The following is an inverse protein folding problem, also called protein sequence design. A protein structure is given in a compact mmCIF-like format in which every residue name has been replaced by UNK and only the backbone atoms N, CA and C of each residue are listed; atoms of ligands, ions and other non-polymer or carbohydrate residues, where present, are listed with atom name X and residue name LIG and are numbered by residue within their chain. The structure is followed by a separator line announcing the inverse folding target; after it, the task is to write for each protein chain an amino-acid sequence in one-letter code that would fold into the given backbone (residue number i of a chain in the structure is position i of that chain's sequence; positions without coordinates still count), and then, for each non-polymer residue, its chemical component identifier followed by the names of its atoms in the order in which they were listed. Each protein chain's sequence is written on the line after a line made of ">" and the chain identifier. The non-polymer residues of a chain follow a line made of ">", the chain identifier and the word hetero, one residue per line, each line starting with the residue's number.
data_IF_212429713344
#
_entry.id   IF_212429713344
#
_cell.length_a   1.000
_cell.length_b   1.000
_cell.length_c   1.000
_cell.angle_alpha   90.00
_cell.angle_beta   90.00
_cell.angle_gamma   90.00
#
_symmetry.space_group_name_H-M   'P 1'
#
loop_
_entity.id
_entity.type
_entity.pdbx_description
1 polymer ?
#
# COMPACT_ATOMS: atom_id res chain seq x y z
N UNK A 1 14.79 22.58 22.70
CA UNK A 1 15.28 21.16 23.55
C UNK A 1 15.72 20.61 21.87
N UNK A 2 17.52 20.36 22.09
CA UNK A 2 18.05 19.73 21.06
C UNK A 2 18.15 18.42 20.93
N UNK A 3 17.26 17.96 19.76
CA UNK A 3 16.95 16.49 19.35
C UNK A 3 18.22 15.37 19.37
N UNK A 4 18.41 14.65 20.54
CA UNK A 4 19.40 14.00 20.39
C UNK A 4 20.04 13.52 19.10
N UNK A 5 21.70 13.57 19.21
CA UNK A 5 22.04 12.49 18.08
C UNK A 5 21.78 11.52 18.07
N UNK A 6 21.16 10.66 17.22
CA UNK A 6 21.28 9.30 16.76
C UNK A 6 22.57 9.01 15.83
N UNK A 7 24.00 8.03 16.17
CA UNK A 7 24.56 7.32 15.31
C UNK A 7 24.10 6.40 13.91
N UNK A 8 24.24 6.41 13.19
CA UNK A 8 23.73 5.42 12.19
C UNK A 8 23.54 4.21 12.85
N UNK A 9 22.87 3.11 12.42
CA UNK A 9 22.30 1.81 13.24
C UNK A 9 23.38 0.54 12.94
N UNK A 10 24.28 0.94 11.87
CA UNK A 10 25.66 -0.29 12.07
C UNK A 10 26.59 0.19 13.09
N UNK A 11 26.72 1.18 13.40
CA UNK A 11 27.79 2.01 14.50
C UNK A 11 26.99 1.28 15.93
N UNK A 12 25.88 1.51 15.64
CA UNK A 12 25.16 1.27 17.31
C UNK A 12 24.90 -0.44 17.32
N UNK A 13 24.44 -0.86 16.53
CA UNK A 13 24.99 -2.47 16.33
C UNK A 13 26.00 -3.08 17.24
N UNK A 14 27.20 -2.85 17.10
CA UNK A 14 28.67 -2.75 17.48
C UNK A 14 28.58 -2.10 18.69
N UNK A 15 27.91 -1.29 19.55
CA UNK A 15 28.54 -0.41 20.77
C UNK A 15 27.47 -0.87 21.89
N UNK A 16 26.21 -1.68 21.43
CA UNK A 16 25.29 -2.35 22.27
C UNK A 16 25.10 -3.67 22.77
N UNK A 17 26.54 -3.81 22.34
CA UNK A 17 27.24 -5.30 23.28
C UNK A 17 25.98 -6.43 23.82
N UNK A 18 25.60 -6.64 22.76
CA UNK A 18 23.54 -7.79 22.78
C UNK A 18 23.00 -6.94 23.16
N UNK A 19 22.46 -5.49 23.84
CA UNK A 19 21.39 -5.24 24.43
C UNK A 19 20.68 -4.52 23.27
N UNK A 20 20.54 -5.17 22.10
CA UNK A 20 20.06 -4.21 20.39
C UNK A 20 18.72 -4.09 21.19
N UNK A 21 17.82 -5.24 21.34
CA UNK A 21 16.26 -4.65 21.34
C UNK A 21 16.03 -3.78 22.76
N UNK A 22 17.28 -3.54 23.78
CA UNK A 22 16.63 -2.86 25.25
C UNK A 22 16.98 -1.67 24.60
N UNK A 23 18.01 -1.15 23.55
CA UNK A 23 18.07 -0.17 22.91
C UNK A 23 17.43 0.72 21.95
N UNK A 24 16.89 -0.32 21.00
CA UNK A 24 15.37 -0.32 20.36
C UNK A 24 14.14 0.37 20.93
N UNK A 25 13.75 -0.52 21.73
CA UNK A 25 12.76 0.28 22.97
C UNK A 25 13.23 1.60 23.73
N UNK A 26 13.99 1.98 23.64
CA UNK A 26 14.28 3.27 24.26
C UNK A 26 14.32 4.50 23.27
N UNK A 27 14.81 4.12 22.56
CA UNK A 27 14.85 4.63 21.31
C UNK A 27 13.05 5.26 20.79
N UNK A 28 12.48 3.72 20.85
CA UNK A 28 11.05 3.74 20.55
C UNK A 28 10.65 4.66 21.66
N UNK A 29 10.47 4.85 22.57
CA UNK A 29 9.55 5.75 23.74
C UNK A 29 10.00 6.99 23.99
N UNK A 30 11.59 7.36 23.26
CA UNK A 30 11.72 8.47 22.37
C UNK A 30 10.76 9.20 21.37
N UNK A 31 10.74 8.32 20.19
CA UNK A 31 10.24 8.19 19.16
C UNK A 31 8.65 9.04 19.54
N UNK A 32 7.94 7.55 20.03
CA UNK A 32 6.18 7.92 20.57
C UNK A 32 6.18 9.36 21.18
N UNK A 33 7.07 9.58 21.72
CA UNK A 33 6.61 11.10 22.72
C UNK A 33 7.19 12.43 22.23
N UNK A 34 8.01 12.06 20.84
CA UNK A 34 8.43 13.50 19.98
C UNK A 34 6.93 13.16 18.96
N UNK A 35 6.59 11.96 17.95
CA UNK A 35 5.41 12.07 17.72
C UNK A 35 4.19 12.36 18.30
N UNK A 36 3.80 12.33 19.38
CA UNK A 36 2.64 12.90 20.43
C UNK A 36 2.76 14.41 20.90
N UNK A 37 4.30 14.88 20.81
CA UNK A 37 4.41 16.14 21.27
C UNK A 37 3.90 17.75 20.23
N UNK A 38 3.13 17.23 18.94
CA UNK A 38 2.94 18.19 17.96
C UNK A 38 3.53 18.82 17.75
N UNK A 39 4.58 19.04 17.75
CA UNK A 39 6.17 19.59 17.11
C UNK A 39 6.18 19.58 15.63
N UNK A 40 5.59 20.45 14.59
CA UNK A 40 5.27 20.56 13.56
C UNK A 40 6.66 21.25 12.80
N UNK A 41 7.79 20.86 13.45
CA UNK A 41 8.83 20.86 12.53
C UNK A 41 9.55 19.96 11.98
N UNK A 42 10.24 21.14 10.54
CA UNK A 42 11.01 19.78 9.36
C UNK A 42 12.18 18.74 9.97
N UNK A 43 12.63 19.61 11.02
CA UNK A 43 14.18 19.00 11.97
C UNK A 43 13.58 17.83 12.71
N UNK A 44 12.07 17.86 13.24
CA UNK A 44 11.21 16.87 14.50
C UNK A 44 11.05 15.57 13.45
N UNK A 45 10.78 16.03 12.19
CA UNK A 45 9.64 14.91 10.93
C UNK A 45 11.33 13.88 10.96
N UNK A 46 12.39 14.92 10.25
CA UNK A 46 13.47 13.92 9.72
C UNK A 46 14.30 13.49 11.38
N UNK A 47 13.96 13.59 12.14
CA UNK A 47 14.82 13.07 13.36
C UNK A 47 13.93 11.51 13.22
N UNK A 48 12.05 12.69 13.32
CA UNK A 48 11.49 10.72 13.75
C UNK A 48 11.87 9.59 13.02
N UNK A 49 11.91 10.20 12.01
CA UNK A 49 12.33 9.20 10.70
C UNK A 49 13.73 8.29 11.05
N UNK A 50 14.28 9.16 11.25
CA UNK A 50 16.08 9.12 11.66
C UNK A 50 15.80 8.12 12.65
N UNK A 51 15.41 8.18 13.80
CA UNK A 51 15.67 7.26 15.31
C UNK A 51 14.52 5.98 14.74
N UNK A 52 13.99 6.10 13.82
CA UNK A 52 12.89 4.43 13.75
C UNK A 52 13.67 4.10 12.34
N UNK A 53 14.35 4.20 11.74
CA UNK A 53 15.30 3.46 10.32
C UNK A 53 16.71 2.95 11.49
N UNK A 54 17.35 3.86 12.53
CA UNK A 54 18.22 3.22 13.86
C UNK A 54 17.51 1.81 14.29
N UNK A 55 16.62 2.41 14.68
CA UNK A 55 16.05 1.45 15.69
C UNK A 55 15.36 0.14 15.19
N UNK A 56 14.93 0.25 14.08
CA UNK A 56 14.54 -1.01 13.18
C UNK A 56 15.66 -1.44 12.49
N UNK A 57 17.26 -1.02 11.99
CA UNK A 57 18.48 -2.02 12.45
C UNK A 57 18.94 -2.62 13.64
N UNK A 58 18.28 -2.32 14.74
CA UNK A 58 18.87 -2.92 16.11
C UNK A 58 17.72 -3.89 15.76
N UNK A 59 16.56 -4.07 15.74
CA UNK A 59 15.42 -4.60 15.90
C UNK A 59 14.72 -4.64 14.65
N UNK A 60 15.47 -5.55 13.49
CA UNK A 60 14.18 -5.78 12.14
C UNK A 60 12.95 -5.92 12.81
N UNK A 61 12.58 -7.19 13.75
CA UNK A 61 11.26 -7.88 14.31
C UNK A 61 10.53 -6.59 14.60
N UNK A 62 10.72 -5.88 15.20
CA UNK A 62 9.73 -4.35 15.91
C UNK A 62 8.81 -4.03 15.32
N UNK A 63 7.61 -4.53 15.05
CA UNK A 63 6.43 -4.00 13.76
C UNK A 63 6.01 -2.63 14.03
N UNK A 64 5.01 -2.35 15.63
CA UNK A 64 5.19 -1.27 15.79
C UNK A 64 5.45 -0.10 15.23
N UNK A 65 6.61 -0.04 15.57
CA UNK A 65 7.15 1.38 14.99
C UNK A 65 7.05 1.70 13.05
N UNK A 66 7.61 0.86 12.80
CA UNK A 66 6.85 0.64 10.92
C UNK A 66 5.49 1.08 10.68
N UNK A 67 4.82 0.54 11.63
CA UNK A 67 3.62 0.95 11.36
C UNK A 67 2.97 2.56 11.92
N UNK A 68 3.51 2.74 13.02
CA UNK A 68 3.09 4.11 13.67
C UNK A 68 3.56 4.97 12.84
N UNK A 69 5.07 5.06 12.36
CA UNK A 69 6.14 6.53 11.54
C UNK A 69 5.31 5.93 10.42
N UNK A 70 5.22 5.17 9.80
CA UNK A 70 4.04 5.13 8.11
C UNK A 70 2.94 6.02 7.87
N UNK A 71 2.59 5.96 9.01
CA UNK A 71 0.91 6.67 9.09
C UNK A 71 1.23 7.71 9.95
N UNK A 72 1.74 7.97 10.48
CA UNK A 72 2.68 9.81 10.90
C UNK A 72 2.85 10.47 9.73
N UNK A 73 4.33 9.85 8.60
CA UNK A 73 5.16 10.71 7.89
C UNK A 73 3.88 10.76 6.87
N UNK A 74 3.48 9.07 6.34
CA UNK A 74 3.16 9.25 5.40
C UNK A 74 1.32 9.82 5.28
N UNK A 75 0.50 10.36 6.63
CA UNK A 75 -0.59 10.74 6.44
C UNK A 75 -0.76 11.65 7.12
N UNK A 76 -0.59 12.18 8.39
CA UNK A 76 -0.36 13.04 8.85
C UNK A 76 0.75 14.47 8.71
N UNK A 77 1.40 14.07 8.46
CA UNK A 77 2.40 15.06 8.25
C UNK A 77 3.30 15.25 6.26
N UNK A 78 2.20 14.24 5.74
CA UNK A 78 2.07 14.42 3.97
C UNK A 78 3.81 14.45 3.16
N UNK A 79 4.40 13.50 4.14
CA UNK A 79 5.86 12.84 4.03
C UNK A 79 5.78 11.62 3.35
N UNK A 80 5.15 11.59 2.22
CA UNK A 80 4.57 10.38 2.01
C UNK A 80 5.54 9.32 1.16
N UNK A 81 6.64 9.59 0.71
CA UNK A 81 8.03 8.97 0.14
C UNK A 81 8.27 8.16 1.78
N UNK A 82 8.81 9.30 2.67
CA UNK A 82 9.55 8.87 3.65
C UNK A 82 8.57 7.45 4.67
N UNK A 83 7.19 7.76 4.73
CA UNK A 83 6.02 7.02 4.93
C UNK A 83 6.10 5.54 4.43
N UNK A 84 6.24 5.61 3.10
CA UNK A 84 6.41 4.19 1.85
C UNK A 84 7.60 3.64 2.59
N UNK A 85 8.41 4.73 2.63
CA UNK A 85 9.91 4.00 2.90
C UNK A 85 10.55 3.15 3.74
N UNK A 86 9.36 3.71 5.09
CA UNK A 86 10.19 2.98 6.04
C UNK A 86 8.53 1.47 5.99
N UNK A 87 7.82 1.78 5.90
CA UNK A 87 7.03 0.43 5.50
C UNK A 87 7.82 -0.37 4.37
N UNK A 88 8.34 -0.18 3.92
CA UNK A 88 8.99 -1.13 2.81
C UNK A 88 9.91 -1.97 3.19
N UNK A 89 10.64 -1.57 4.42
CA UNK A 89 11.70 -2.03 5.27
C UNK A 89 11.29 -2.92 6.50
N UNK A 90 10.07 -2.90 6.57
CA UNK A 90 8.95 -3.35 7.66
C UNK A 90 8.96 -4.30 6.50
N UNK A 91 8.41 -4.11 5.55
CA UNK A 91 7.71 -5.40 4.70
C UNK A 91 8.31 -6.34 4.67
N UNK A 92 9.38 -6.05 4.09
CA UNK A 92 11.02 -6.96 4.04
C UNK A 92 11.63 -7.69 4.95
N UNK A 93 11.50 -7.17 6.35
CA UNK A 93 11.81 -7.88 7.45
C UNK A 93 10.92 -8.35 8.22
N UNK A 94 9.60 -8.31 7.78
CA UNK A 94 8.15 -8.83 8.43
C UNK A 94 7.20 -9.01 7.51
N UNK A 95 7.55 -10.38 6.71
CA UNK A 95 6.81 -10.69 5.66
C UNK A 95 5.24 -11.34 6.09
N UNK A 96 4.94 -11.72 6.97
CA UNK A 96 3.85 -12.12 7.97
C UNK A 96 2.91 -11.20 8.34
N UNK A 97 3.09 -9.90 8.27
CA UNK A 97 2.23 -8.80 8.57
C UNK A 97 1.69 -8.13 7.49
N UNK A 98 0.42 -8.71 7.51
CA UNK A 98 -0.17 -7.83 6.14
C UNK A 98 -0.52 -6.15 6.44
N UNK A 99 -0.65 -5.98 7.70
CA UNK A 99 -0.48 -4.63 8.23
C UNK A 99 0.00 -3.76 7.47
N UNK A 100 1.29 -3.93 7.20
CA UNK A 100 2.12 -2.93 6.42
C UNK A 100 2.26 -3.30 5.12
N UNK A 101 2.07 -3.97 4.39
CA UNK A 101 1.62 -3.72 2.81
C UNK A 101 0.66 -2.93 3.05
N UNK A 102 -0.45 -3.57 3.71
CA UNK A 102 -1.77 -2.55 3.55
C UNK A 102 -1.55 -1.01 3.73
N UNK A 103 -0.69 -0.79 4.83
CA UNK A 103 -0.21 0.89 5.07
C UNK A 103 0.27 1.73 3.80
N UNK A 104 1.09 0.99 3.32
CA UNK A 104 1.37 1.43 2.05
C UNK A 104 0.97 1.35 1.12
N UNK A 105 0.10 0.51 0.45
CA UNK A 105 -1.22 1.09 -0.51
C UNK A 105 -1.75 1.74 -0.02
N UNK A 106 -2.58 1.84 1.20
CA UNK A 106 -3.15 3.15 1.32
C UNK A 106 -2.40 4.58 1.23
N UNK A 107 -1.13 4.86 1.46
CA UNK A 107 -0.05 5.91 1.47
C UNK A 107 -0.11 6.32 -0.27
N UNK A 108 0.03 5.02 -0.93
CA UNK A 108 0.61 5.50 -1.97
C UNK A 108 -0.81 5.45 -2.98
N UNK A 109 -2.24 5.32 -2.65
CA UNK A 109 -3.57 4.86 -3.76
C UNK A 109 -4.50 6.83 -3.02
N UNK A 110 -3.90 6.85 -1.39
CA UNK A 110 -5.05 7.75 -1.24
C UNK A 110 -4.48 9.58 -1.15
N UNK A 111 -3.04 8.79 -0.59
CA UNK A 111 -2.21 10.68 -0.44
C UNK A 111 -1.27 10.91 -1.17
N UNK A 112 -0.87 10.29 -2.62
CA UNK A 112 0.10 9.86 -3.50
C UNK A 112 -0.92 10.03 -4.50
N UNK A 113 -1.76 9.73 -4.52
CA UNK A 113 -3.36 9.16 -6.01
C UNK A 113 -2.58 8.62 -7.14
N UNK A 114 -1.52 7.01 -6.33
CA UNK A 114 -0.73 6.48 -7.31
C UNK A 114 -1.47 5.14 -7.19
N UNK A 115 -2.85 4.47 -8.03
CA UNK A 115 -3.69 3.39 -8.06
C UNK A 115 -2.63 1.70 -8.50
N UNK A 116 -1.25 2.15 -9.06
CA UNK A 116 -0.37 1.69 -9.70
C UNK A 116 0.31 1.04 -8.63
N UNK A 117 0.63 1.68 -7.64
CA UNK A 117 1.40 1.27 -6.15
C UNK A 117 0.62 1.12 -5.63
N UNK A 118 -0.56 1.69 -4.95
CA UNK A 118 -1.41 1.10 -3.87
C UNK A 118 -1.93 -0.39 -4.71
N UNK A 119 -2.19 -0.64 -5.73
CA UNK A 119 -2.79 -1.91 -6.21
C UNK A 119 -2.00 -3.03 -5.90
N UNK A 120 -0.11 -3.15 -6.17
CA UNK A 120 0.94 -4.08 -5.90
C UNK A 120 1.12 -4.07 -4.81
N UNK A 121 0.46 -2.90 -3.63
CA UNK A 121 1.01 -2.91 -2.29
C UNK A 121 -0.05 -4.69 -1.80
N UNK A 122 -1.57 -3.87 -2.07
CA UNK A 122 -2.52 -4.41 -1.83
C UNK A 122 -2.56 -6.10 -2.27
N UNK A 123 -2.09 -6.37 -3.65
CA UNK A 123 -1.80 -7.57 -4.05
C UNK A 123 -0.69 -8.46 -2.97
N UNK A 124 0.32 -7.61 -2.58
CA UNK A 124 1.06 -7.87 -1.77
C UNK A 124 1.15 -8.34 0.31
N UNK A 125 -0.21 -7.67 0.48
CA UNK A 125 -1.00 -7.61 1.69
C UNK A 125 -1.93 -8.79 1.49
N UNK A 126 -2.44 -9.24 0.31
CA UNK A 126 -4.00 -10.49 -0.14
C UNK A 126 -2.73 -11.15 -0.01
N UNK A 127 -1.89 -11.62 -0.13
CA UNK A 127 -0.92 -13.25 0.12
C UNK A 127 -0.53 -13.51 1.29
N UNK A 128 -0.62 -12.43 2.55
CA UNK A 128 -0.28 -13.11 3.57
C UNK A 128 -1.23 -13.83 4.43
N UNK A 129 -1.06 -14.95 5.61
CA UNK A 129 -2.34 -15.39 5.36
C UNK A 129 -2.47 -14.76 6.88
N UNK A 130 -3.93 -14.77 6.97
CA UNK A 130 -4.55 -14.02 8.28
C UNK A 130 -5.03 -12.72 7.41
N UNK A 131 -4.64 -12.49 6.19
CA UNK A 131 -5.39 -11.23 6.09
C UNK A 131 -6.55 -11.27 4.98
N UNK A 132 -7.34 -10.06 5.70
CA UNK A 132 -8.78 -9.85 5.41
C UNK A 132 -9.29 -10.12 4.21
N UNK A 133 -10.15 -10.99 3.90
CA UNK A 133 -10.99 -11.52 2.54
C UNK A 133 -11.39 -10.81 1.60
N UNK A 134 -11.26 -9.31 1.83
CA UNK A 134 -11.85 -8.15 1.15
C UNK A 134 -10.68 -7.73 0.79
N UNK A 135 -9.38 -7.98 0.49
CA UNK A 135 -7.86 -7.13 0.42
C UNK A 135 -7.74 -7.50 -0.91
N UNK A 136 -8.12 -9.04 -1.61
CA UNK A 136 -8.12 -9.23 -2.91
C UNK A 136 -8.55 -8.47 -4.20
N UNK A 137 -9.88 -8.09 -3.74
CA UNK A 137 -10.76 -7.54 -4.10
C UNK A 137 -10.49 -5.82 -4.44
N UNK A 138 -10.11 -5.51 -3.39
CA UNK A 138 -9.57 -4.22 -3.24
C UNK A 138 -8.03 -3.72 -4.03
N UNK A 139 -7.03 -5.05 -3.97
CA UNK A 139 -6.34 -4.57 -5.13
C UNK A 139 -6.32 -5.08 -6.68
N UNK A 140 -7.51 -5.72 -6.71
CA UNK A 140 -8.61 -5.54 -8.37
C UNK A 140 -8.82 -4.45 -8.73
N UNK A 141 -9.40 -4.30 -7.78
CA UNK A 141 -9.87 -2.42 -7.85
C UNK A 141 -9.13 -1.20 -8.45
N UNK A 142 -7.71 -1.32 -7.29
CA UNK A 142 -7.24 -0.60 -7.92
C UNK A 142 -6.27 -0.60 -9.11
N UNK A 143 -5.73 -1.84 -8.84
CA UNK A 143 -5.04 -2.29 -10.39
C UNK A 143 -6.03 -2.34 -11.86
N UNK A 144 -7.90 -1.84 -11.87
CA UNK A 144 -8.55 -1.30 -12.68
C UNK A 144 -8.09 0.20 -12.85
N UNK A 145 -7.97 0.30 -12.00
CA UNK A 145 -8.17 1.94 -11.41
C UNK A 145 -7.15 2.44 -12.09
N UNK A 146 -6.05 1.87 -12.20
CA UNK A 146 -4.49 1.76 -13.00
C UNK A 146 -4.66 1.82 -14.49
N UNK A 147 -5.52 1.50 -15.05
CA UNK A 147 -5.50 0.83 -16.70
C UNK A 147 -5.51 -0.45 -16.66
N UNK A 148 -5.06 -0.71 -15.74
CA UNK A 148 -5.10 -2.94 -16.38
C UNK A 148 -5.53 -3.51 -15.62
N UNK A 149 -6.96 -3.78 -16.10
CA UNK A 149 -7.93 -4.72 -15.64
C UNK A 149 -7.39 -6.65 -16.45
N UNK A 150 -6.53 -6.88 -17.24
CA UNK A 150 -5.72 -7.66 -17.34
C UNK A 150 -5.42 -8.30 -16.32
N UNK A 151 -4.32 -7.63 -15.72
CA UNK A 151 -3.51 -7.66 -14.80
C UNK A 151 -4.62 -8.03 -13.30
N UNK A 152 -5.73 -7.58 -12.68
CA UNK A 152 -6.77 -7.69 -12.05
C UNK A 152 -7.50 -8.69 -12.13
N UNK A 153 -7.47 -9.43 -13.55
CA UNK A 153 -8.43 -10.26 -13.59
C UNK A 153 -7.81 -11.68 -13.39
N UNK A 154 -6.29 -11.80 -14.17
CA UNK A 154 -5.04 -12.53 -13.79
C UNK A 154 -5.02 -12.94 -12.28
N UNK A 155 -5.33 -11.94 -11.39
CA UNK A 155 -4.90 -11.98 -10.37
C UNK A 155 -5.65 -12.60 -9.68
N UNK A 156 -7.28 -11.78 -9.65
CA UNK A 156 -8.10 -12.37 -8.93
C UNK A 156 -8.62 -14.02 -9.27
N UNK A 157 -8.21 -14.59 -10.53
CA UNK A 157 -7.92 -16.03 -10.77
C UNK A 157 -6.68 -16.66 -10.13
N UNK A 158 -5.77 -16.47 -10.15
CA UNK A 158 -4.96 -16.83 -9.44
C UNK A 158 -5.10 -17.00 -7.83
N UNK A 159 -5.50 -16.08 -7.09
CA UNK A 159 -6.23 -16.13 -5.95
C UNK A 159 -7.30 -16.79 -5.48
N UNK A 160 -8.24 -16.84 -6.11
CA UNK A 160 -9.62 -17.80 -6.14
C UNK A 160 -9.01 -19.39 -6.39
N UNK A 161 -7.93 -19.83 -6.71
CA UNK A 161 -7.55 -20.99 -6.93
C UNK A 161 -6.88 -21.30 -5.44
N UNK A 162 -6.36 -20.73 -4.63
CA UNK A 162 -5.54 -20.80 -3.85
C UNK A 162 -6.79 -20.53 -2.44
N UNK A 163 -8.02 -20.14 -2.73
CA UNK A 163 -8.81 -19.40 -1.60
C UNK A 163 -9.42 -21.15 -1.08
N UNK A 164 -9.90 -21.25 -0.08
CA UNK A 164 -10.53 -22.73 0.61
C UNK A 164 -12.09 -22.67 0.44
N UNK A 165 -12.19 -20.77 1.40
CA UNK A 165 -13.80 -20.47 1.72
C UNK A 165 -14.26 -20.66 0.32
N UNK A 166 -15.59 -21.35 0.02
CA UNK A 166 -16.73 -20.54 -0.78
C UNK A 166 -16.88 -19.62 -1.50
N UNK A 167 -17.48 -18.93 0.11
CA UNK A 167 -18.19 -17.71 -0.17
C UNK A 167 -17.13 -16.56 -0.28
N UNK A 168 -15.65 -16.83 -0.23
CA UNK A 168 -14.85 -15.80 -0.64
C UNK A 168 -14.61 -16.03 -2.09
N UNK A 169 -14.58 -17.33 -2.20
CA UNK A 169 -14.38 -18.10 -3.69
C UNK A 169 -15.67 -16.84 -4.78
N UNK A 170 -16.52 -17.28 -4.65
CA UNK A 170 -17.55 -16.70 -5.34
C UNK A 170 -17.89 -15.09 -5.26
N UNK A 171 -17.46 -14.58 -4.36
CA UNK A 171 -17.26 -13.05 -4.23
C UNK A 171 -16.22 -12.39 -5.11
N UNK A 172 -14.84 -13.52 -5.27
CA UNK A 172 -13.73 -12.98 -6.27
C UNK A 172 -14.57 -13.55 -7.77
N UNK A 173 -15.27 -14.06 -8.08
CA UNK A 173 -15.39 -14.60 -9.26
C UNK A 173 -16.38 -13.37 -9.69
N UNK A 174 -17.66 -13.10 -9.00
CA UNK A 174 -18.86 -12.13 -9.10
C UNK A 174 -17.66 -10.85 -9.51
N UNK A 175 -16.94 -10.13 -8.80
CA UNK A 175 -15.75 -8.98 -9.43
C UNK A 175 -15.03 -9.42 -10.49
N UNK A 176 -14.74 -10.58 -10.50
CA UNK A 176 -14.23 -10.66 -12.16
C UNK A 176 -15.07 -11.00 -13.42
N UNK A 177 -16.56 -10.96 -12.92
CA UNK A 177 -17.09 -10.81 -13.90
C UNK A 177 -17.68 -9.23 -13.71
N UNK A 178 -17.67 -8.39 -12.41
CA UNK A 178 -17.65 -6.99 -13.24
C UNK A 178 -17.06 -6.47 -13.71
N UNK A 179 -15.24 -6.78 -13.62
CA UNK A 179 -13.89 -6.25 -14.25
C UNK A 179 -14.97 -6.28 -15.74
N UNK A 180 -15.07 -7.44 -16.08
CA UNK A 180 -15.49 -7.86 -17.64
C UNK A 180 -16.64 -6.96 -18.27
N UNK A 181 -17.42 -6.84 -17.34
CA UNK A 181 -18.75 -5.74 -17.85
C UNK A 181 -18.24 -4.40 -17.80
N UNK A 182 -17.35 -4.16 -16.90
CA UNK A 182 -16.79 -2.80 -17.26
C UNK A 182 -16.07 -2.78 -18.26
N UNK A 183 -15.10 -3.29 -18.44
CA UNK A 183 -14.23 -3.24 -19.67
C UNK A 183 -15.01 -3.22 -21.33
N UNK A 184 -16.38 -4.21 -21.36
CA UNK A 184 -17.27 -4.36 -22.11
C UNK A 184 -18.00 -2.73 -22.59
N UNK A 185 -18.52 -2.22 -21.34
CA UNK A 185 -19.07 -1.08 -21.56
C UNK A 185 -18.12 0.40 -22.05
N UNK A 186 -16.67 0.41 -21.03
CA UNK A 186 -15.88 0.98 -21.68
C UNK A 186 -15.58 1.15 -23.13
N UNK A 187 -15.32 -0.41 -23.66
CA UNK A 187 -15.25 -0.84 -25.50
C UNK A 187 -16.24 0.00 -26.04
N UNK A 188 -17.46 -0.26 -25.78
CA UNK A 188 -18.93 0.46 -25.94
C UNK A 188 -19.14 2.07 -26.28
N UNK A 189 -18.64 2.28 -25.53
CA UNK A 189 -18.79 3.85 -25.09
C UNK A 189 -17.55 4.25 -26.08
N UNK A 190 -16.09 4.11 -25.84
CA UNK A 190 -15.86 4.24 -26.84
C UNK A 190 -16.25 4.11 -28.76
N UNK A 191 -16.49 3.01 -28.61
CA UNK A 191 -17.14 3.10 -29.93
C UNK A 191 -18.69 3.92 -30.34
N UNK A 192 -19.25 4.50 -29.24
CA UNK A 192 -20.36 5.33 -29.52
C UNK A 192 -19.44 6.70 -29.69
N UNK A 193 -18.50 6.86 -29.24
CA UNK A 193 -17.52 8.19 -29.16
C UNK A 193 -17.16 8.28 -30.83
N UNK A 194 -16.34 7.25 -31.34
CA UNK A 194 -16.06 7.37 -32.47
C UNK A 194 -16.94 7.56 -33.68
N UNK A 195 -18.40 6.76 -33.64
CA UNK A 195 -19.33 6.85 -34.24
C UNK A 195 -19.95 8.13 -34.50
N UNK A 196 -20.00 9.14 -33.08
CA UNK A 196 -20.73 10.23 -33.03
C UNK A 196 -19.73 11.31 -33.37
N UNK A 197 -18.25 11.39 -33.72
CA UNK A 197 -17.33 11.57 -34.11
C UNK A 197 -17.32 11.94 -35.76
N UNK A 198 -18.06 10.22 -36.38
CA UNK A 198 -17.29 10.45 -37.54
C UNK A 198 -19.08 11.04 -38.25
N UNK A 199 -20.28 10.67 -38.24
CA UNK A 199 -21.42 10.08 -38.27
C UNK A 199 -22.18 11.57 -37.91
N UNK A 200 -21.48 12.76 -36.66
CA UNK A 200 -22.31 13.69 -36.08
C UNK A 200 -23.84 13.24 -35.29
N UNK A 201 -23.92 12.37 -35.06
CA UNK A 201 -25.24 11.68 -34.09
C UNK A 201 -24.55 10.62 -33.80
N UNK A 202 -25.67 9.67 -32.93
CA UNK A 202 -25.56 8.39 -31.91
C UNK A 202 -26.12 7.24 -32.39
N UNK A 203 -25.12 6.24 -32.34
CA UNK A 203 -25.77 5.30 -33.21
C UNK A 203 -26.96 4.87 -32.97
N UNK A 204 -28.21 4.02 -33.89
CA UNK A 204 -29.37 3.69 -33.29
C UNK A 204 -29.62 2.12 -33.00
N UNK A 205 -28.19 1.31 -33.46
CA UNK A 205 -28.55 0.11 -32.82
C UNK A 205 -26.86 -0.41 -32.51
N UNK A 206 -26.61 -1.47 -31.94
CA UNK A 206 -25.34 -1.59 -31.85
C UNK A 206 -24.34 -2.18 -32.60
N UNK A 207 -25.32 -3.19 -34.17
CA UNK A 207 -24.81 -3.40 -35.18
C UNK A 207 -23.88 -1.56 -35.97
N UNK A 208 -24.58 -0.57 -35.60
CA UNK A 208 -23.97 0.51 -36.33
C UNK A 208 -22.27 0.46 -35.64
N UNK A 209 -21.80 -0.31 -34.68
CA UNK A 209 -20.98 0.40 -34.17
C UNK A 209 -19.77 -0.69 -34.81
N UNK A 210 -20.06 -1.69 -35.69
CA UNK A 210 -19.52 -2.71 -36.53
C UNK A 210 -18.84 -2.07 -37.69
N UNK A 211 -19.17 -0.82 -37.81
CA UNK A 211 -18.78 -0.41 -39.20
C UNK A 211 -17.85 1.10 -39.03
#
# INVERSE_FOLDING_TARGET
>A
EQLAYLPKGDYLKLAVLGYRQVVADLIWLQAVQHIGAKRDTQAGYMWTYHAVDVLTDLDPTFVPPYQATGLFLGVLVGRHEEGVAILKKGIQHNPSHWQLPFLAGYISYYERCDPAAGGEFFRIAARVPGAPAYLPQLAARMTVESGDSSAALEFLERFSRSVTDERVREALFRRMKEIVQEQDLRVLEEGISRYRAHYGQAPAKLEDLLL
#
